data_IF_539283543343
#
_entry.id   IF_539283543343
#
_cell.length_a   1.000
_cell.length_b   1.000
_cell.length_c   1.000
_cell.angle_alpha   90.00
_cell.angle_beta   90.00
_cell.angle_gamma   90.00
#
_symmetry.space_group_name_H-M   'P 1'
#
loop_
_entity.id
_entity.type
_entity.pdbx_description
1 polymer ?
#
# COMPACT_ATOMS: atom_id res chain seq x y z
N UNK A 1 9.77 7.42 3.09
CA UNK A 1 9.48 6.03 3.32
C UNK A 1 8.15 5.93 3.64
N UNK A 2 7.51 4.92 3.18
CA UNK A 2 6.55 4.29 3.98
C UNK A 2 6.36 3.02 4.77
N UNK A 3 6.04 3.05 6.39
CA UNK A 3 5.58 1.21 7.06
C UNK A 3 4.14 2.15 7.08
N UNK A 4 3.65 1.29 7.11
CA UNK A 4 1.81 0.65 8.15
C UNK A 4 1.06 -0.70 7.85
N UNK A 5 -0.12 -0.20 8.57
CA UNK A 5 -0.62 -1.90 8.51
C UNK A 5 -2.40 -1.38 7.73
N UNK A 6 -2.59 -2.04 6.67
CA UNK A 6 -3.96 -1.97 6.78
C UNK A 6 -4.78 -3.00 6.86
N UNK A 7 -5.97 -2.27 7.97
CA UNK A 7 -6.72 -3.24 8.40
C UNK A 7 -7.78 -3.28 7.90
N UNK A 8 -8.33 -4.55 7.53
CA UNK A 8 -9.23 -5.41 6.81
C UNK A 8 -10.46 -5.59 7.22
N UNK A 9 -11.55 -4.53 7.34
CA UNK A 9 -12.80 -4.58 8.19
C UNK A 9 -13.63 -5.42 7.25
N UNK A 10 -14.12 -6.14 7.69
CA UNK A 10 -14.94 -7.30 6.65
C UNK A 10 -15.34 -8.82 6.92
N UNK A 11 -15.37 -8.46 8.92
CA UNK A 11 -15.04 -10.37 9.41
C UNK A 11 -14.44 -9.79 10.69
N UNK A 12 -13.97 -10.99 11.46
CA UNK A 12 -13.71 -10.52 12.45
C UNK A 12 -12.70 -9.46 12.88
N UNK A 13 -12.23 -8.95 13.72
CA UNK A 13 -11.09 -7.48 14.09
C UNK A 13 -9.73 -8.40 13.91
N UNK A 14 -9.50 -9.12 13.19
CA UNK A 14 -8.14 -9.93 12.97
C UNK A 14 -7.51 -9.80 11.29
N UNK A 15 -8.10 -9.78 10.45
CA UNK A 15 -7.25 -9.88 9.28
C UNK A 15 -6.44 -8.28 8.99
N UNK A 16 -5.31 -8.24 8.50
CA UNK A 16 -4.21 -7.26 8.27
C UNK A 16 -3.10 -7.57 7.43
N UNK A 17 -2.89 -6.54 6.65
CA UNK A 17 -1.35 -6.86 5.76
C UNK A 17 -0.78 -5.61 6.42
N UNK A 18 0.59 -5.67 6.40
CA UNK A 18 1.60 -5.03 6.57
C UNK A 18 3.34 -4.78 5.36
N UNK A 19 2.75 -3.82 5.10
CA UNK A 19 3.63 -2.69 4.14
C UNK A 19 4.76 -2.05 4.62
N UNK A 20 5.67 -2.24 3.67
CA UNK A 20 7.20 -1.53 3.95
C UNK A 20 8.05 -1.16 2.47
N UNK A 21 8.19 -0.20 2.51
CA UNK A 21 9.11 0.56 1.48
C UNK A 21 9.17 1.71 0.80
N UNK A 22 9.35 2.23 -0.50
CA UNK A 22 9.72 3.87 -0.51
C UNK A 22 8.84 3.89 -1.54
N UNK A 23 7.49 4.86 -1.43
CA UNK A 23 6.74 5.46 -2.39
C UNK A 23 7.58 6.87 -2.92
N UNK A 24 8.03 7.21 -4.21
CA UNK A 24 8.01 8.58 -4.66
C UNK A 24 7.12 9.13 -5.32
N UNK A 25 6.99 10.19 -4.50
CA UNK A 25 5.82 11.10 -5.21
C UNK A 25 6.30 11.87 -6.72
N UNK A 26 5.55 11.72 -7.66
CA UNK A 26 5.64 11.91 -9.35
C UNK A 26 6.14 10.76 -9.68
N UNK A 27 6.01 9.56 -9.50
CA UNK A 27 6.47 8.25 -9.83
C UNK A 27 5.20 8.07 -10.98
N UNK A 28 4.92 7.18 -11.93
CA UNK A 28 3.56 6.39 -12.31
C UNK A 28 3.45 5.72 -11.40
N UNK A 29 4.24 4.76 -10.90
CA UNK A 29 4.12 3.48 -9.71
C UNK A 29 5.10 3.34 -8.63
N UNK A 30 5.09 3.20 -7.35
CA UNK A 30 6.38 2.65 -6.90
C UNK A 30 5.71 1.37 -6.54
N UNK A 31 6.36 0.44 -5.82
CA UNK A 31 6.41 -0.79 -5.66
C UNK A 31 7.12 -0.90 -3.82
N UNK A 32 6.13 -1.49 -2.53
CA UNK A 32 5.90 -2.00 -1.55
C UNK A 32 6.46 -3.25 -1.41
N UNK A 33 7.05 -3.88 -0.29
CA UNK A 33 6.79 -5.13 0.22
C UNK A 33 5.84 -5.71 0.84
N UNK A 34 5.59 -6.51 1.10
CA UNK A 34 4.15 -6.83 1.72
C UNK A 34 4.94 -8.14 2.77
N UNK A 35 5.12 -7.27 4.39
CA UNK A 35 6.35 -7.98 5.02
C UNK A 35 5.71 -9.19 5.89
N UNK A 36 3.69 -9.33 6.10
CA UNK A 36 3.36 -9.93 7.20
C UNK A 36 1.88 -9.77 6.63
N UNK A 37 1.22 -10.50 7.71
CA UNK A 37 -0.47 -9.98 8.06
C UNK A 37 -0.64 -11.23 8.97
N UNK A 38 -1.82 -10.60 9.54
CA UNK A 38 -2.76 -11.11 10.30
C UNK A 38 -4.01 -12.32 9.89
N UNK A 39 -4.69 -13.56 10.63
CA UNK A 39 -5.99 -14.04 10.03
C UNK A 39 -5.61 -14.40 8.83
N UNK A 40 -6.58 -14.37 8.06
CA UNK A 40 -6.62 -14.94 6.82
C UNK A 40 -5.23 -14.49 5.50
N UNK A 41 -4.86 -13.30 6.04
CA UNK A 41 -3.37 -13.32 5.61
C UNK A 41 -2.20 -13.53 6.67
N UNK A 42 -2.23 -14.52 7.65
CA UNK A 42 -0.97 -14.82 7.95
C UNK A 42 -0.17 -15.34 7.32
N UNK A 43 1.34 -15.20 7.22
CA UNK A 43 2.22 -15.15 6.45
C UNK A 43 2.39 -14.85 5.58
N UNK A 44 1.11 -13.99 4.70
CA UNK A 44 1.15 -13.26 3.95
C UNK A 44 3.02 -12.86 3.14
N UNK A 45 2.79 -13.21 1.58
CA UNK A 45 4.34 -12.35 1.17
C UNK A 45 3.94 -11.84 -0.24
N UNK A 46 4.82 -11.04 -0.95
CA UNK A 46 4.70 -10.60 -2.15
C UNK A 46 4.91 -9.00 -1.80
N UNK A 47 3.87 -8.49 -2.86
CA UNK A 47 4.37 -7.00 -3.03
C UNK A 47 3.01 -5.93 -3.07
N UNK A 48 3.01 -4.65 -3.60
CA UNK A 48 1.88 -4.11 -3.44
C UNK A 48 2.50 -3.11 -4.62
N UNK A 49 1.89 -2.21 -5.89
CA UNK A 49 1.65 -1.30 -6.61
C UNK A 49 1.16 -0.52 -5.73
N UNK A 50 2.09 0.55 -5.77
CA UNK A 50 1.38 2.10 -5.38
C UNK A 50 1.65 2.89 -6.36
N UNK A 51 0.02 3.45 -6.80
CA UNK A 51 -0.26 4.69 -7.72
C UNK A 51 -0.91 5.52 -7.33
N UNK A 52 -0.26 7.30 -7.72
CA UNK A 52 -1.09 8.22 -7.04
C UNK A 52 -2.39 8.07 -8.13
N UNK A 53 -3.77 8.57 -7.63
CA UNK A 53 -4.89 8.52 -8.57
C UNK A 53 -4.55 10.30 -9.04
N UNK A 54 -3.54 11.57 -8.38
CA UNK A 54 -3.34 12.66 -9.23
C UNK A 54 -2.61 12.73 -10.44
N UNK A 55 -2.56 13.36 -11.31
CA UNK A 55 -2.04 13.11 -12.87
C UNK A 55 -0.56 13.28 -12.55
N UNK A 56 -0.12 12.43 -13.31
CA UNK A 56 1.64 12.00 -13.44
C UNK A 56 2.21 13.46 -13.62
N UNK A 57 3.81 13.86 -12.62
CA UNK A 57 4.19 15.17 -12.90
C UNK A 57 4.15 16.49 -11.88
N UNK A 58 2.97 16.37 -11.20
CA UNK A 58 2.37 17.07 -10.26
C UNK A 58 3.41 16.27 -9.09
N UNK A 59 4.23 17.40 -8.24
CA UNK A 59 4.98 17.10 -7.54
C UNK A 59 5.28 17.69 -5.90
N UNK A 60 3.83 18.96 -6.68
CA UNK A 60 3.87 19.27 -4.81
C UNK A 60 2.05 19.04 -4.71
N UNK A 61 1.71 18.52 -3.36
CA UNK A 61 0.44 18.54 -3.28
C UNK A 61 -0.35 19.98 -2.37
N UNK A 62 0.55 20.85 -2.43
CA UNK A 62 0.18 22.41 -1.88
C UNK A 62 -1.26 22.13 -0.80
N UNK A 63 -1.24 21.13 0.04
CA UNK A 63 -2.15 21.22 0.79
C UNK A 63 -3.70 20.26 0.43
N UNK A 64 -3.58 20.01 -0.91
CA UNK A 64 -4.53 19.06 -1.30
C UNK A 64 -4.44 17.44 -1.02
N UNK A 65 -5.00 17.04 -0.94
CA UNK A 65 -5.33 15.63 -0.57
C UNK A 65 -4.82 14.28 -1.69
N UNK A 66 -4.01 13.69 -1.12
CA UNK A 66 -3.46 12.53 -1.98
C UNK A 66 -4.11 11.09 -1.89
N UNK A 67 -4.89 11.02 -3.22
CA UNK A 67 -4.98 9.67 -2.63
C UNK A 67 -4.47 8.65 -3.87
N UNK A 68 -4.69 7.51 -3.55
CA UNK A 68 -3.40 6.68 -3.44
C UNK A 68 -4.08 5.52 -4.15
N UNK A 69 -4.21 4.94 -5.01
CA UNK A 69 -4.07 3.39 -5.29
C UNK A 69 -3.30 2.34 -5.29
N UNK A 70 -3.81 1.33 -4.24
CA UNK A 70 -2.84 0.32 -3.76
C UNK A 70 -3.18 -0.95 -3.78
N UNK A 71 -2.67 -2.16 -5.30
CA UNK A 71 -3.27 -3.06 -5.51
C UNK A 71 -1.81 -4.59 -5.21
N UNK A 72 -2.80 -5.33 -3.98
CA UNK A 72 -1.90 -6.00 -4.00
C UNK A 72 -1.77 -7.47 -4.22
N UNK A 73 -0.22 -7.94 -4.44
CA UNK A 73 -0.18 -9.31 -5.12
C UNK A 73 0.16 -9.67 -4.33
N UNK A 74 0.05 -11.51 -3.67
CA UNK A 74 0.38 -12.19 -2.86
C UNK A 74 0.54 -13.28 -3.28
N UNK A 75 1.40 -14.01 -2.89
CA UNK A 75 2.59 -15.13 -3.08
C UNK A 75 1.93 -16.14 -2.01
N UNK A 76 1.37 -17.22 -2.40
CA UNK A 76 0.92 -18.15 -1.10
C UNK A 76 1.50 -19.36 -1.33
#
# INVERSE_FOLDING_TARGET
MMAFTAMIEGGEYGNSLNFFGVYKIGSAMSRLSITSGTGKFKNACGYAEVRSLVPPGQHVTDGAETLLRITVHLTY
#
